data_IF_924408961254
#
_entry.id   IF_924408961254
#
_cell.length_a   1.000
_cell.length_b   1.000
_cell.length_c   1.000
_cell.angle_alpha   90.00
_cell.angle_beta   90.00
_cell.angle_gamma   90.00
#
_symmetry.space_group_name_H-M   'P 1'
#
loop_
_entity.id
_entity.type
_entity.pdbx_description
1 polymer ?
#
# COMPACT_ATOMS: atom_id res chain seq x y z
N UNK A 1 5.99 -21.15 -20.60
CA UNK A 1 7.33 -21.22 -20.12
C UNK A 1 7.70 -22.12 -18.89
N UNK A 2 7.34 -23.48 -19.35
CA UNK A 2 7.26 -24.85 -18.98
C UNK A 2 8.54 -25.34 -18.23
N UNK A 3 10.06 -25.20 -18.76
CA UNK A 3 10.99 -25.68 -18.47
C UNK A 3 11.88 -24.74 -17.38
N UNK A 4 10.93 -23.54 -16.85
CA UNK A 4 11.77 -22.40 -16.20
C UNK A 4 12.39 -22.72 -14.93
N UNK A 5 12.19 -24.08 -14.67
CA UNK A 5 11.96 -24.85 -13.36
C UNK A 5 13.07 -25.59 -13.25
N UNK A 6 13.23 -26.16 -14.64
CA UNK A 6 14.56 -27.50 -14.32
C UNK A 6 15.36 -26.63 -14.74
N UNK A 7 15.36 -25.65 -15.63
CA UNK A 7 16.43 -24.82 -15.82
C UNK A 7 17.35 -24.18 -14.57
N UNK A 8 16.27 -23.79 -13.81
CA UNK A 8 17.05 -23.02 -12.53
C UNK A 8 17.71 -23.86 -11.82
N UNK A 9 17.13 -25.46 -11.53
CA UNK A 9 17.64 -26.54 -10.98
C UNK A 9 19.18 -26.95 -11.21
N UNK A 10 18.99 -27.00 -12.24
CA UNK A 10 20.47 -27.33 -13.32
C UNK A 10 21.35 -26.19 -13.21
N UNK A 11 21.08 -24.58 -13.17
CA UNK A 11 21.71 -23.50 -13.14
C UNK A 11 22.28 -23.23 -11.41
N UNK A 12 21.15 -23.96 -10.52
CA UNK A 12 21.96 -23.60 -9.17
C UNK A 12 22.46 -24.94 -8.68
N UNK A 13 22.81 -25.28 -9.09
CA UNK A 13 23.97 -26.47 -9.27
C UNK A 13 25.19 -26.36 -9.69
N UNK A 14 25.59 -25.36 -10.63
CA UNK A 14 26.56 -25.31 -11.44
C UNK A 14 27.37 -23.96 -11.42
N UNK A 15 28.52 -23.92 -11.15
CA UNK A 15 28.97 -22.42 -10.22
C UNK A 15 29.59 -21.76 -11.44
N UNK A 16 29.51 -22.14 -12.47
CA UNK A 16 29.78 -21.98 -14.09
C UNK A 16 29.00 -21.09 -14.74
N UNK A 17 27.53 -20.79 -14.03
CA UNK A 17 26.48 -20.21 -14.95
C UNK A 17 25.66 -18.82 -14.08
N UNK A 18 26.83 -18.02 -13.30
CA UNK A 18 26.39 -17.40 -12.61
C UNK A 18 25.64 -15.99 -12.91
N UNK A 19 25.87 -15.45 -14.30
CA UNK A 19 25.12 -14.59 -15.05
C UNK A 19 23.89 -15.08 -15.27
N UNK A 20 23.70 -16.02 -15.47
CA UNK A 20 22.53 -16.72 -15.96
C UNK A 20 21.66 -17.26 -14.48
N UNK A 21 22.35 -17.22 -13.47
CA UNK A 21 21.38 -17.52 -12.20
C UNK A 21 21.26 -15.92 -11.80
N UNK A 22 21.90 -15.30 -12.12
CA UNK A 22 21.75 -13.79 -12.17
C UNK A 22 20.33 -13.40 -12.79
N UNK A 23 20.57 -13.14 -14.25
CA UNK A 23 19.24 -13.22 -14.57
C UNK A 23 17.88 -13.88 -14.28
N UNK A 24 17.84 -15.15 -14.02
CA UNK A 24 16.77 -15.89 -13.84
C UNK A 24 16.29 -15.57 -12.24
N UNK A 25 16.91 -15.33 -11.31
CA UNK A 25 16.52 -14.38 -10.24
C UNK A 25 15.97 -13.12 -10.31
N UNK A 26 16.64 -12.38 -11.14
CA UNK A 26 15.81 -10.77 -11.40
C UNK A 26 14.79 -11.04 -12.46
N UNK A 27 14.31 -12.19 -12.95
CA UNK A 27 13.18 -12.29 -13.59
C UNK A 27 12.06 -12.89 -12.44
N UNK A 28 12.42 -13.77 -11.57
CA UNK A 28 11.91 -14.25 -9.95
C UNK A 28 11.55 -12.86 -9.72
N UNK A 29 12.08 -11.99 -9.38
CA UNK A 29 11.75 -10.74 -8.59
C UNK A 29 10.72 -10.08 -9.51
N UNK A 30 10.90 -9.81 -11.12
CA UNK A 30 10.14 -8.90 -11.16
C UNK A 30 8.75 -9.45 -11.70
N UNK A 31 8.60 -10.86 -12.02
CA UNK A 31 6.95 -11.12 -11.81
C UNK A 31 6.92 -12.64 -11.35
N UNK A 32 7.49 -12.73 -9.46
CA UNK A 32 7.03 -13.64 -9.29
C UNK A 32 5.85 -14.58 -9.41
N UNK A 33 4.50 -13.95 -9.66
CA UNK A 33 3.40 -14.55 -9.78
C UNK A 33 3.26 -15.78 -10.93
N UNK A 34 4.43 -14.53 -12.52
CA UNK A 34 4.18 -15.82 -13.43
C UNK A 34 5.38 -17.16 -13.14
N UNK A 35 6.06 -16.83 -12.39
CA UNK A 35 7.05 -17.94 -12.24
C UNK A 35 6.54 -19.04 -11.42
N UNK A 36 5.87 -18.63 -9.97
CA UNK A 36 4.87 -19.76 -9.59
C UNK A 36 4.13 -20.53 -9.88
N UNK A 37 3.46 -19.48 -11.01
CA UNK A 37 2.14 -20.64 -12.30
C UNK A 37 3.49 -21.57 -12.91
N UNK A 38 4.44 -21.24 -13.22
CA UNK A 38 5.59 -22.40 -13.77
C UNK A 38 6.51 -23.23 -13.27
N UNK A 39 6.49 -22.68 -11.78
CA UNK A 39 8.16 -23.45 -10.96
C UNK A 39 7.47 -23.21 -10.00
N UNK A 40 7.68 -24.29 -9.50
CA UNK A 40 7.24 -24.78 -7.47
C UNK A 40 8.31 -24.37 -6.55
N UNK A 41 7.88 -23.26 -6.01
CA UNK A 41 8.98 -22.65 -5.16
C UNK A 41 9.95 -23.47 -4.31
N UNK A 42 9.18 -24.45 -3.59
CA UNK A 42 10.04 -25.69 -3.64
C UNK A 42 10.79 -26.06 -3.67
N UNK A 43 11.34 -26.42 -4.79
CA UNK A 43 12.43 -26.38 -5.50
C UNK A 43 14.02 -26.05 -5.58
N UNK A 44 13.55 -24.28 -5.11
CA UNK A 44 14.40 -23.69 -4.94
C UNK A 44 15.90 -24.48 -4.51
N UNK A 45 17.34 -24.02 -4.32
CA UNK A 45 18.27 -24.33 -3.33
C UNK A 45 18.36 -23.29 -2.26
N UNK A 46 18.43 -23.64 -1.00
CA UNK A 46 18.93 -22.59 0.00
C UNK A 46 19.37 -21.47 -0.88
N UNK A 47 20.58 -21.19 -1.33
CA UNK A 47 21.17 -20.55 -1.96
C UNK A 47 20.14 -19.33 -3.20
N UNK A 48 19.53 -20.05 -3.69
CA UNK A 48 18.50 -19.24 -4.95
C UNK A 48 17.67 -18.79 -3.80
N UNK A 49 16.89 -19.73 -2.78
CA UNK A 49 15.91 -18.90 -2.29
C UNK A 49 16.74 -17.60 -1.52
N UNK A 50 17.78 -17.47 -0.91
CA UNK A 50 17.96 -16.50 -0.58
C UNK A 50 19.09 -15.31 -0.96
N UNK A 51 19.00 -15.66 -2.18
CA UNK A 51 19.38 -15.01 -3.22
C UNK A 51 18.27 -13.84 -3.75
N UNK A 52 17.09 -14.62 -3.70
CA UNK A 52 15.70 -13.90 -4.00
C UNK A 52 15.12 -12.97 -2.93
N UNK A 53 15.26 -13.62 -1.83
CA UNK A 53 14.30 -13.17 -0.70
C UNK A 53 15.29 -11.98 -0.29
N UNK A 54 16.74 -11.94 -0.34
CA UNK A 54 17.41 -10.85 -0.04
C UNK A 54 17.04 -9.31 -1.04
N UNK A 55 16.54 -9.69 -2.56
CA UNK A 55 16.28 -8.27 -3.12
C UNK A 55 15.19 -7.35 -2.53
N UNK A 56 15.82 -5.74 -2.31
CA UNK A 56 14.65 -5.15 -2.58
C UNK A 56 13.56 -4.83 -3.80
N UNK A 57 13.60 -5.51 -4.51
CA UNK A 57 13.16 -4.73 -5.88
C UNK A 57 11.75 -6.28 -6.12
N UNK A 58 11.95 -7.17 -5.34
CA UNK A 58 11.33 -8.46 -5.49
C UNK A 58 9.57 -7.71 -5.26
N UNK A 59 9.37 -7.83 -6.30
CA UNK A 59 7.66 -7.98 -6.68
C UNK A 59 6.45 -9.00 -5.89
N UNK A 60 6.43 -8.69 -4.35
CA UNK A 60 5.90 -9.85 -3.89
C UNK A 60 5.94 -9.23 -2.69
N UNK A 61 4.45 -9.26 -1.97
CA UNK A 61 4.00 -8.88 -0.32
C UNK A 61 4.67 -9.74 0.09
N UNK A 62 4.93 -8.75 1.22
CA UNK A 62 6.26 -10.04 2.67
C UNK A 62 5.61 -10.97 2.98
N UNK A 63 4.20 -10.88 3.27
CA UNK A 63 3.61 -12.12 3.25
C UNK A 63 3.14 -13.35 2.92
N UNK A 64 3.27 -12.68 1.35
CA UNK A 64 3.71 -13.87 0.31
C UNK A 64 5.09 -14.74 0.58
N UNK A 65 6.03 -14.00 0.47
CA UNK A 65 7.41 -14.12 1.07
C UNK A 65 7.33 -15.19 1.82
N UNK A 66 6.73 -14.90 3.44
CA UNK A 66 7.13 -16.03 4.53
C UNK A 66 6.16 -16.99 4.13
N UNK A 67 5.13 -16.99 3.22
CA UNK A 67 4.34 -18.35 3.06
C UNK A 67 5.02 -19.35 2.59
N UNK A 68 5.80 -18.84 1.32
CA UNK A 68 6.85 -19.42 0.37
C UNK A 68 7.53 -19.91 0.96
N UNK A 69 8.49 -19.26 2.04
CA UNK A 69 9.63 -19.64 2.65
C UNK A 69 9.12 -20.61 3.67
N UNK A 70 8.10 -20.88 4.82
CA UNK A 70 7.58 -21.54 5.25
C UNK A 70 7.14 -22.75 4.34
N UNK A 71 6.79 -22.75 3.56
CA UNK A 71 6.09 -23.55 2.46
C UNK A 71 7.97 -24.38 2.06
N UNK A 72 8.94 -23.74 1.66
CA UNK A 72 9.89 -24.33 1.50
C UNK A 72 10.38 -25.56 2.57
N UNK A 73 10.37 -24.71 3.69
CA UNK A 73 11.06 -25.05 4.55
C UNK A 73 10.34 -26.56 5.49
N UNK A 74 9.22 -26.25 5.29
CA UNK A 74 7.87 -27.88 5.48
C UNK A 74 9.01 -29.16 4.06
N UNK A 75 8.57 -28.32 2.98
CA UNK A 75 9.15 -28.73 2.22
C UNK A 75 10.76 -30.06 2.53
N UNK A 76 11.36 -29.25 3.04
CA UNK A 76 12.70 -29.94 3.36
C UNK A 76 12.31 -30.62 4.79
N UNK A 77 11.80 -30.79 5.35
CA UNK A 77 11.13 -31.47 6.47
C UNK A 77 9.75 -32.09 6.54
N UNK A 78 9.45 -32.98 5.78
CA UNK A 78 8.68 -33.90 5.52
C UNK A 78 8.18 -34.46 6.52
N UNK A 79 7.97 -34.56 7.53
CA UNK A 79 8.10 -35.19 8.85
C UNK A 79 6.88 -33.86 9.45
N UNK A 80 6.88 -33.07 9.52
CA UNK A 80 6.57 -31.59 9.72
C UNK A 80 5.32 -31.74 9.53
N UNK A 81 3.71 -32.35 10.07
CA UNK A 81 2.82 -31.92 9.87
C UNK A 81 2.60 -29.91 9.47
N UNK A 82 1.65 -29.76 8.89
CA UNK A 82 1.50 -27.60 8.66
C UNK A 82 0.90 -27.29 9.40
N UNK A 83 0.79 -27.54 10.36
CA UNK A 83 0.27 -26.89 11.65
C UNK A 83 0.80 -26.87 13.06
N UNK A 84 1.47 -25.35 13.37
CA UNK A 84 2.40 -25.25 14.64
C UNK A 84 1.96 -25.40 15.54
N UNK A 85 0.46 -26.14 16.10
CA UNK A 85 0.36 -26.57 17.51
C UNK A 85 0.01 -27.83 17.33
N UNK A 86 0.62 -28.48 16.30
CA UNK A 86 0.98 -29.75 16.79
C UNK A 86 2.43 -29.91 17.02
N UNK A 87 3.09 -28.85 17.09
CA UNK A 87 4.87 -29.13 16.83
C UNK A 87 5.70 -29.54 18.10
N UNK A 88 6.00 -30.10 18.35
CA UNK A 88 6.92 -30.37 19.71
C UNK A 88 8.31 -29.20 19.36
N UNK A 89 8.89 -28.99 20.92
CA UNK A 89 10.16 -28.10 20.67
C UNK A 89 10.92 -28.38 20.00
N UNK A 90 11.47 -29.92 19.34
CA UNK A 90 12.22 -30.45 18.65
C UNK A 90 12.20 -30.26 17.40
N UNK A 91 10.67 -30.53 16.61
CA UNK A 91 10.02 -29.96 15.84
C UNK A 91 10.46 -28.41 15.40
N UNK A 92 10.39 -27.70 16.41
CA UNK A 92 10.73 -26.22 16.22
C UNK A 92 11.99 -25.80 16.34
N UNK A 93 12.98 -26.63 16.65
CA UNK A 93 14.09 -26.37 16.31
C UNK A 93 14.99 -26.76 14.71
N UNK A 94 14.30 -28.22 14.75
CA UNK A 94 14.33 -28.77 13.24
C UNK A 94 13.68 -27.68 12.15
N UNK A 95 12.69 -27.14 12.33
CA UNK A 95 12.34 -26.34 11.53
C UNK A 95 13.09 -24.71 11.19
N UNK A 96 13.71 -24.50 12.75
CA UNK A 96 14.46 -23.05 13.08
C UNK A 96 15.72 -23.64 12.27
N UNK A 97 16.31 -24.73 12.41
CA UNK A 97 17.50 -24.92 11.69
C UNK A 97 17.73 -24.49 10.10
N UNK A 98 16.60 -25.46 9.73
CA UNK A 98 16.29 -25.10 8.24
C UNK A 98 16.03 -23.80 7.79
N UNK A 99 15.42 -23.07 8.80
CA UNK A 99 15.25 -21.33 7.65
C UNK A 99 15.96 -20.49 8.20
N UNK A 100 17.19 -21.32 9.49
CA UNK A 100 17.85 -19.84 9.68
C UNK A 100 18.62 -18.74 9.21
N UNK A 101 18.77 -19.24 7.85
CA UNK A 101 19.60 -18.24 6.67
C UNK A 101 18.44 -17.08 6.21
N UNK A 102 17.12 -17.79 6.18
CA UNK A 102 16.04 -17.18 5.54
C UNK A 102 15.43 -16.16 6.44
N UNK A 103 15.29 -16.42 7.60
CA UNK A 103 14.41 -15.85 8.85
C UNK A 103 14.97 -14.49 9.04
N UNK A 104 15.88 -13.92 8.81
CA UNK A 104 16.90 -12.79 9.23
C UNK A 104 16.56 -11.71 7.93
N UNK A 105 16.17 -12.02 6.95
CA UNK A 105 15.91 -11.37 5.38
C UNK A 105 14.41 -11.51 5.12
N UNK A 106 13.52 -11.74 6.54
CA UNK A 106 12.10 -11.76 6.30
C UNK A 106 11.66 -10.13 7.12
N UNK A 107 10.86 -9.38 6.38
CA UNK A 107 10.94 -7.98 6.75
C UNK A 107 9.70 -7.82 7.36
N UNK A 108 9.65 -8.42 8.74
CA UNK A 108 8.29 -8.80 9.75
C UNK A 108 7.92 -7.17 9.90
N UNK A 109 8.64 -7.03 10.23
CA UNK A 109 8.27 -4.83 10.49
C UNK A 109 7.29 -4.77 9.57
N UNK A 110 7.36 -4.62 8.38
CA UNK A 110 6.53 -4.48 6.87
C UNK A 110 4.73 -5.15 7.19
N UNK A 111 5.32 -6.06 8.33
CA UNK A 111 3.82 -7.02 7.97
C UNK A 111 2.56 -5.99 9.22
N UNK A 112 1.38 -5.70 8.54
CA UNK A 112 0.22 -5.65 9.15
C UNK A 112 0.12 -6.41 10.98
N UNK A 113 -0.59 -5.61 11.72
CA UNK A 113 -0.82 -6.04 13.12
C UNK A 113 -1.74 -7.72 13.34
N UNK A 114 -2.92 -7.36 12.11
CA UNK A 114 -3.58 -8.41 11.95
C UNK A 114 -3.28 -9.66 10.79
N UNK A 115 -1.71 -9.01 10.45
CA UNK A 115 -0.97 -10.24 9.18
C UNK A 115 -0.48 -10.84 10.43
N UNK A 116 0.40 -10.37 11.21
CA UNK A 116 1.11 -11.07 12.13
C UNK A 116 0.93 -12.09 12.83
N UNK A 117 -0.45 -11.37 13.96
CA UNK A 117 -1.42 -12.47 14.32
C UNK A 117 -1.79 -13.53 13.79
N UNK A 118 -2.23 -13.05 12.57
CA UNK A 118 -2.40 -14.52 11.96
C UNK A 118 -1.57 -15.66 11.62
N UNK A 119 -0.78 -15.39 10.88
CA UNK A 119 0.24 -15.70 9.96
C UNK A 119 1.52 -16.22 10.50
N UNK A 120 2.15 -15.59 11.30
CA UNK A 120 3.17 -15.34 11.61
C UNK A 120 3.24 -15.94 13.26
N UNK A 121 2.70 -15.42 14.34
CA UNK A 121 2.79 -15.43 15.54
C UNK A 121 2.31 -17.07 16.16
N UNK A 122 1.65 -17.64 14.95
CA UNK A 122 1.43 -19.21 15.26
C UNK A 122 2.63 -19.64 15.00
N UNK A 123 4.00 -19.15 14.83
CA UNK A 123 5.19 -20.05 14.97
C UNK A 123 6.43 -19.19 15.34
N UNK A 124 5.78 -18.25 16.35
CA UNK A 124 6.57 -17.47 17.16
C UNK A 124 7.49 -18.12 17.79
N UNK A 125 7.59 -19.34 18.42
CA UNK A 125 9.15 -20.29 18.39
C UNK A 125 10.26 -19.91 17.41
N UNK A 126 9.92 -20.30 15.89
CA UNK A 126 11.13 -19.92 15.22
C UNK A 126 11.91 -18.58 14.98
N UNK A 127 11.22 -17.54 15.83
CA UNK A 127 11.52 -16.09 15.90
C UNK A 127 12.52 -16.13 16.88
N UNK A 128 13.61 -15.02 16.66
CA UNK A 128 14.53 -14.94 18.16
C UNK A 128 13.51 -14.63 19.28
N UNK A 129 13.83 -14.40 20.74
CA UNK A 129 12.85 -13.47 21.55
C UNK A 129 12.78 -12.35 21.50
N UNK A 130 14.04 -11.61 21.15
CA UNK A 130 14.12 -10.16 21.21
C UNK A 130 13.11 -9.52 19.67
N UNK A 131 13.31 -10.12 18.53
CA UNK A 131 12.84 -9.69 17.78
C UNK A 131 11.50 -10.12 17.70
N UNK A 132 10.55 -10.84 18.28
CA UNK A 132 9.49 -11.13 19.38
C UNK A 132 9.15 -10.13 19.59
N UNK A 133 9.95 -9.65 20.97
CA UNK A 133 9.19 -8.60 21.53
C UNK A 133 9.20 -7.31 20.75
N UNK A 134 10.15 -6.85 19.84
CA UNK A 134 9.81 -5.54 19.30
C UNK A 134 9.37 -5.76 18.42
N UNK A 135 8.75 -6.80 17.79
CA UNK A 135 7.66 -6.96 16.41
C UNK A 135 6.29 -6.57 17.74
N UNK A 136 6.20 -7.32 18.63
CA UNK A 136 4.80 -6.82 19.51
C UNK A 136 5.31 -5.32 19.87
N UNK A 137 6.18 -4.77 20.80
CA UNK A 137 6.00 -3.51 20.50
C UNK A 137 5.90 -2.76 19.31
N UNK A 138 6.56 -3.01 18.33
CA UNK A 138 5.81 -2.29 17.40
C UNK A 138 4.54 -1.86 16.86
N UNK A 139 3.59 -2.74 17.40
CA UNK A 139 2.21 -2.60 17.03
C UNK A 139 1.49 -2.30 18.32
N UNK A 140 1.95 -2.51 19.34
CA UNK A 140 1.33 -2.11 20.39
C UNK A 140 1.39 -0.93 21.30
N UNK A 141 2.90 -0.21 21.28
CA UNK A 141 3.56 0.89 21.80
C UNK A 141 3.88 1.96 20.48
N UNK A 142 3.12 3.13 20.41
CA UNK A 142 3.62 4.08 19.53
C UNK A 142 4.54 4.92 19.98
N UNK A 143 5.33 4.85 21.06
CA UNK A 143 6.61 5.67 21.25
C UNK A 143 7.47 4.61 21.25
N UNK A 144 7.71 3.43 21.17
CA UNK A 144 8.70 2.55 20.66
C UNK A 144 9.45 2.71 19.93
N UNK A 145 10.81 2.71 19.50
CA UNK A 145 11.47 3.10 17.76
C UNK A 145 12.32 1.75 17.85
N UNK A 146 12.22 1.89 16.30
CA UNK A 146 13.10 0.98 15.60
C UNK A 146 14.46 0.70 15.82
N UNK A 147 14.91 -0.38 15.86
CA UNK A 147 16.48 -0.73 15.86
C UNK A 147 17.40 -0.63 14.47
N UNK A 148 18.27 0.14 14.50
CA UNK A 148 18.32 1.18 13.48
C UNK A 148 19.13 0.13 12.56
N UNK A 149 19.04 -1.48 12.70
CA UNK A 149 19.28 -2.05 11.38
C UNK A 149 17.88 -2.83 10.78
N UNK A 150 16.85 -2.63 10.92
CA UNK A 150 15.78 -3.11 10.36
C UNK A 150 15.26 -3.05 8.71
N UNK A 151 15.61 -4.48 8.40
CA UNK A 151 15.02 -3.87 6.61
C UNK A 151 13.65 -3.56 6.63
N UNK A 152 13.68 -2.53 5.87
CA UNK A 152 12.58 -1.45 5.07
C UNK A 152 11.56 -2.62 4.36
N UNK A 153 10.76 -1.90 3.78
CA UNK A 153 9.62 -2.71 2.88
C UNK A 153 10.38 -2.42 1.23
N UNK A 154 9.64 -4.15 0.23
CA UNK A 154 10.39 -3.92 -0.65
C UNK A 154 9.67 -2.80 -1.42
N UNK A 155 10.55 -2.35 -2.67
CA UNK A 155 9.92 -1.67 -3.54
C UNK A 155 9.02 -2.27 -4.70
N UNK A 156 8.05 -2.27 -4.30
CA UNK A 156 7.08 -2.72 -5.38
C UNK A 156 6.60 -1.72 -6.65
N UNK A 157 6.62 -2.35 -7.70
CA UNK A 157 5.74 -1.33 -8.38
C UNK A 157 4.40 -0.32 -8.33
N UNK A 158 4.50 0.75 -9.08
CA UNK A 158 3.42 1.77 -8.62
C UNK A 158 2.21 1.23 -9.20
N UNK A 159 2.03 0.35 -10.57
CA UNK A 159 1.22 -0.42 -10.78
C UNK A 159 0.22 -1.62 -10.24
N UNK A 160 1.09 -1.94 -9.12
CA UNK A 160 0.45 -3.16 -8.88
C UNK A 160 -0.31 -2.49 -7.00
N UNK A 161 -0.20 -1.29 -7.20
CA UNK A 161 -0.19 -0.48 -5.34
C UNK A 161 -1.86 0.45 -5.70
N UNK A 162 -1.26 0.96 -7.15
CA UNK A 162 -2.54 1.48 -7.87
C UNK A 162 -2.70 1.96 -9.07
N UNK A 163 -4.12 1.42 -9.75
CA UNK A 163 -4.20 1.91 -11.30
C UNK A 163 -5.18 3.02 -11.58
N UNK A 164 -4.48 4.06 -11.92
CA UNK A 164 -4.10 5.46 -11.94
C UNK A 164 -3.70 5.64 -13.09
N UNK A 165 -4.67 6.67 -13.75
CA UNK A 165 -4.16 7.14 -15.13
C UNK A 165 -3.52 8.81 -14.87
N UNK A 166 -4.13 9.20 -13.70
CA UNK A 166 -3.35 10.52 -13.07
C UNK A 166 -2.34 10.66 -11.96
N UNK A 167 -2.11 9.76 -11.72
CA UNK A 167 -0.77 9.78 -10.77
C UNK A 167 -0.10 8.08 -11.39
N UNK A 168 1.33 8.87 -11.64
CA UNK A 168 2.19 8.09 -12.21
C UNK A 168 3.17 7.77 -11.45
N UNK A 169 3.98 8.26 -10.42
CA UNK A 169 4.89 8.86 -9.41
C UNK A 169 4.28 7.82 -8.22
N UNK A 170 4.95 7.29 -8.09
CA UNK A 170 5.34 6.94 -6.92
C UNK A 170 5.72 7.36 -5.47
N UNK A 171 6.32 8.32 -5.40
CA UNK A 171 5.94 9.69 -4.33
C UNK A 171 5.02 9.86 -3.79
N UNK A 172 3.96 9.98 -4.86
CA UNK A 172 2.67 10.75 -4.49
C UNK A 172 2.13 10.12 -3.69
N UNK A 173 1.94 8.78 -3.97
CA UNK A 173 1.75 7.34 -3.03
C UNK A 173 2.03 6.96 -2.03
N UNK A 174 3.46 7.32 -1.92
CA UNK A 174 4.03 7.49 -0.81
C UNK A 174 3.87 8.40 0.39
N UNK A 175 3.47 9.75 -0.61
CA UNK A 175 3.05 10.83 0.31
C UNK A 175 1.83 11.24 1.08
N UNK A 176 1.31 10.36 0.43
CA UNK A 176 -0.68 10.38 1.26
C UNK A 176 -0.59 8.89 2.03
N UNK A 177 -0.13 8.07 1.45
CA UNK A 177 0.44 7.11 2.95
C UNK A 177 0.95 7.21 4.04
N UNK A 178 1.45 7.91 3.93
CA UNK A 178 2.95 8.38 5.18
C UNK A 178 1.97 9.62 6.04
N UNK A 179 1.11 10.31 5.56
CA UNK A 179 0.40 11.66 6.07
C UNK A 179 -1.31 10.75 6.35
N UNK A 180 -1.81 9.78 5.88
CA UNK A 180 -2.51 8.95 6.34
C UNK A 180 -2.05 8.23 8.01
N UNK A 181 -0.96 7.87 7.73
CA UNK A 181 -0.20 6.88 8.89
C UNK A 181 0.17 8.01 10.12
N UNK A 182 0.75 9.19 9.75
CA UNK A 182 0.46 10.01 10.57
C UNK A 182 -0.82 10.88 11.73
N UNK A 183 -1.72 10.15 10.82
CA UNK A 183 -3.01 10.06 11.55
C UNK A 183 -3.64 9.68 12.48
N UNK A 184 -3.32 8.32 12.03
CA UNK A 184 -4.21 7.11 12.36
C UNK A 184 -3.38 6.84 14.09
N UNK A 185 -2.15 6.88 13.75
CA UNK A 185 -1.43 6.83 15.67
C UNK A 185 -0.25 7.32 14.90
N UNK A 186 0.55 8.48 15.87
CA UNK A 186 2.00 8.49 15.96
C UNK A 186 2.89 7.51 16.28
N UNK A 187 3.14 6.35 14.98
CA UNK A 187 3.90 5.12 15.54
C UNK A 187 5.14 5.11 14.48
N UNK A 188 5.98 5.45 15.11
CA UNK A 188 7.36 5.86 14.68
C UNK A 188 7.97 4.66 13.53
N UNK A 189 7.23 3.37 13.48
CA UNK A 189 7.42 2.12 12.67
C UNK A 189 6.65 2.37 11.46
N UNK A 190 5.48 3.12 10.97
CA UNK A 190 4.96 3.64 10.45
C UNK A 190 5.65 3.47 8.25
N UNK A 191 7.20 3.93 8.53
CA UNK A 191 7.95 3.75 7.52
C UNK A 191 8.47 2.68 7.30
N UNK A 192 8.04 1.74 8.06
CA UNK A 192 8.57 0.23 7.70
C UNK A 192 6.79 -0.62 7.54
N UNK A 193 5.97 -0.53 7.59
CA UNK A 193 4.83 -0.80 7.20
C UNK A 193 4.58 -0.96 4.83
N UNK A 194 3.61 -2.35 4.93
CA UNK A 194 3.67 -2.04 3.49
C UNK A 194 2.74 -0.65 3.21
N UNK A 195 2.91 -0.79 2.14
CA UNK A 195 1.94 0.85 1.39
C UNK A 195 0.70 -0.03 1.29
N UNK A 196 0.00 1.27 0.88
CA UNK A 196 -1.66 0.85 1.11
C UNK A 196 -2.04 0.38 -0.15
N UNK A 197 -3.14 -0.53 -0.45
CA UNK A 197 -3.45 -0.35 -1.42
C UNK A 197 -5.12 0.56 -2.54
N UNK A 198 -4.63 1.05 -3.37
CA UNK A 198 -5.66 1.63 -3.91
C UNK A 198 -6.13 1.10 -4.85
N UNK A 199 -7.56 1.05 -4.07
CA UNK A 199 -8.66 0.06 -5.22
C UNK A 199 -9.33 1.42 -5.98
N UNK A 200 -9.37 1.55 -7.37
CA UNK A 200 -10.10 2.62 -8.14
C UNK A 200 -11.53 2.12 -7.83
N UNK A 201 -12.35 3.45 -7.35
CA UNK A 201 -13.58 3.44 -7.20
C UNK A 201 -14.84 4.05 -8.41
N UNK A 202 -13.77 5.33 -8.90
CA UNK A 202 -14.67 6.08 -10.16
C UNK A 202 -13.38 6.42 -10.83
N UNK A 203 -13.92 6.70 -12.12
CA UNK A 203 -12.62 7.54 -12.97
C UNK A 203 -13.57 8.46 -13.73
N UNK A 204 -13.12 10.01 -13.49
CA UNK A 204 -14.61 10.41 -14.74
C UNK A 204 -14.24 10.12 -16.21
N UNK A 205 -13.23 9.82 -16.62
CA UNK A 205 -13.42 9.74 -18.09
C UNK A 205 -13.81 8.18 -18.38
N UNK A 206 -13.89 7.50 -17.53
CA UNK A 206 -15.04 6.21 -17.66
C UNK A 206 -16.53 6.27 -17.33
N UNK A 207 -16.52 6.77 -16.12
CA UNK A 207 -17.72 6.68 -15.34
C UNK A 207 -18.70 8.18 -15.48
N UNK A 208 -17.86 8.81 -15.98
CA UNK A 208 -18.42 10.15 -16.21
C UNK A 208 -18.87 11.47 -15.30
N UNK A 209 -18.68 12.66 -15.31
CA UNK A 209 -18.33 13.78 -14.12
C UNK A 209 -19.83 14.12 -13.61
N UNK A 210 -20.76 13.21 -12.97
CA UNK A 210 -22.10 13.87 -12.59
C UNK A 210 -22.32 13.33 -11.17
N UNK A 211 -22.73 14.50 -10.12
CA UNK A 211 -22.78 13.87 -8.48
C UNK A 211 -23.39 12.58 -8.72
N UNK A 212 -24.18 12.28 -9.04
CA UNK A 212 -25.22 10.67 -9.61
C UNK A 212 -24.19 9.86 -9.52
N UNK A 213 -22.97 9.63 -10.49
CA UNK A 213 -22.30 8.84 -10.59
C UNK A 213 -21.67 8.44 -9.49
N UNK A 214 -20.88 9.31 -9.27
CA UNK A 214 -20.01 9.77 -7.69
C UNK A 214 -20.88 9.24 -6.59
N UNK A 215 -21.87 9.29 -6.57
CA UNK A 215 -22.26 9.14 -4.79
C UNK A 215 -22.70 7.59 -5.29
N UNK A 216 -23.25 6.65 -6.76
CA UNK A 216 -23.37 5.47 -6.82
C UNK A 216 -22.42 4.69 -6.35
N UNK A 217 -20.92 5.18 -6.65
CA UNK A 217 -19.76 4.35 -6.83
C UNK A 217 -19.18 4.66 -5.27
N UNK A 218 -19.07 5.63 -4.64
CA UNK A 218 -18.41 6.07 -3.47
C UNK A 218 -19.10 5.70 -2.32
N UNK A 219 -20.87 6.36 -2.37
CA UNK A 219 -21.48 6.13 -0.93
C UNK A 219 -21.11 5.03 -0.24
N UNK A 220 -21.15 4.97 1.05
CA UNK A 220 -20.81 4.25 2.36
C UNK A 220 -19.40 3.28 2.13
N UNK A 221 -18.29 3.87 1.12
CA UNK A 221 -17.08 3.66 1.12
C UNK A 221 -16.00 4.81 1.98
N UNK A 222 -15.58 4.40 3.13
CA UNK A 222 -14.55 4.91 3.77
C UNK A 222 -13.22 4.69 3.33
N UNK A 223 -12.47 5.48 3.77
CA UNK A 223 -11.00 5.85 3.63
C UNK A 223 -11.09 6.08 2.34
N UNK A 224 -11.35 7.46 1.71
CA UNK A 224 -11.15 7.51 0.28
C UNK A 224 -10.38 8.25 0.17
N UNK A 225 -9.35 8.55 -1.24
CA UNK A 225 -8.68 9.29 -1.17
C UNK A 225 -9.29 10.31 -3.42
N UNK A 226 -9.18 11.32 -2.84
CA UNK A 226 -9.70 11.55 -4.61
C UNK A 226 -8.39 12.25 -5.20
N UNK A 227 -8.28 12.11 -6.00
CA UNK A 227 -6.83 12.83 -7.04
C UNK A 227 -7.95 13.43 -8.48
N UNK A 228 -7.65 14.84 -8.89
CA UNK A 228 -8.05 15.34 -9.65
C UNK A 228 -7.11 16.21 -10.34
N UNK A 229 -6.92 16.15 -11.68
CA UNK A 229 -6.33 16.47 -12.68
C UNK A 229 -6.68 17.70 -13.48
N UNK A 230 -5.89 19.00 -12.95
CA UNK A 230 -6.64 20.23 -13.30
C UNK A 230 -6.03 20.07 -15.65
N UNK A 231 -6.60 20.99 -15.93
CA UNK A 231 -7.17 20.70 -16.90
C UNK A 231 -5.92 21.88 -17.65
N UNK A 232 -5.02 21.23 -18.85
CA UNK A 232 -4.24 22.34 -19.39
C UNK A 232 -2.67 22.52 -18.08
N UNK A 233 -2.41 21.48 -17.21
CA UNK A 233 -1.39 21.78 -16.43
C UNK A 233 -1.21 20.29 -15.82
N UNK A 234 -0.01 20.45 -15.16
CA UNK A 234 0.52 19.18 -14.65
C UNK A 234 -0.21 18.67 -13.33
N UNK A 235 -0.21 19.77 -13.27
CA UNK A 235 -1.22 20.26 -11.16
C UNK A 235 -2.64 18.98 -11.06
N UNK A 236 -2.07 18.35 -10.07
CA UNK A 236 -2.87 17.25 -9.46
C UNK A 236 -3.47 17.89 -7.65
N UNK A 237 -4.52 18.19 -7.81
CA UNK A 237 -5.17 18.67 -6.22
C UNK A 237 -6.06 16.94 -5.78
N UNK A 238 -6.09 17.13 -4.76
CA UNK A 238 -7.34 16.54 -3.84
C UNK A 238 -7.11 16.45 -2.90
N UNK A 239 -8.14 15.19 -1.91
CA UNK A 239 -8.03 15.21 -0.82
C UNK A 239 -8.57 14.12 0.18
N UNK A 240 -8.34 13.35 1.03
CA UNK A 240 -8.42 12.49 1.73
C UNK A 240 -9.12 12.30 2.67
N UNK A 241 -10.51 11.42 2.16
CA UNK A 241 -11.82 11.60 3.61
C UNK A 241 -11.74 9.72 4.14
N UNK A 242 -11.55 10.22 5.31
CA UNK A 242 -11.34 9.20 6.33
C UNK A 242 -12.66 8.47 6.60
N UNK A 243 -13.30 9.46 7.04
CA UNK A 243 -15.10 8.94 7.00
C UNK A 243 -15.99 8.47 5.55
N UNK A 244 -16.64 8.18 6.06
CA UNK A 244 -17.64 7.06 5.20
C UNK A 244 -18.51 7.99 4.50
N UNK A 245 -18.77 7.93 2.83
CA UNK A 245 -19.23 9.42 1.79
C UNK A 245 -20.88 8.87 2.09
N UNK A 246 -21.96 9.97 1.81
CA UNK A 246 -22.92 9.98 2.11
C UNK A 246 -23.32 10.95 1.24
N UNK A 247 -25.47 10.84 0.82
CA UNK A 247 -26.31 11.72 -0.05
C UNK A 247 -27.10 12.51 1.31
N UNK A 248 -26.75 13.06 2.24
CA UNK A 248 -27.38 13.41 3.49
C UNK A 248 -27.51 14.88 3.34
N UNK A 249 -27.08 15.61 2.49
CA UNK A 249 -27.33 16.92 2.33
C UNK A 249 -26.68 17.61 3.72
N UNK A 250 -25.79 17.12 4.88
CA UNK A 250 -24.72 17.44 6.28
C UNK A 250 -23.44 17.39 5.72
N UNK A 251 -22.73 17.74 6.86
CA UNK A 251 -21.17 18.35 7.03
C UNK A 251 -20.76 16.67 7.59
N UNK A 252 -19.41 16.40 7.32
CA UNK A 252 -18.94 15.34 8.16
C UNK A 252 -17.45 16.10 8.74
N UNK A 253 -17.93 15.47 10.31
CA UNK A 253 -17.16 15.93 11.24
C UNK A 253 -15.54 15.20 11.29
N UNK A 254 -14.32 15.99 11.04
CA UNK A 254 -13.35 15.10 10.75
C UNK A 254 -12.21 16.03 11.32
N UNK A 255 -10.90 15.53 12.04
CA UNK A 255 -9.65 16.19 12.07
C UNK A 255 -8.64 15.24 11.17
N UNK A 256 -9.21 14.35 10.58
CA UNK A 256 -8.07 13.48 10.06
C UNK A 256 -7.99 13.66 8.15
N UNK A 257 -8.94 14.29 8.13
CA UNK A 257 -9.00 15.08 6.33
C UNK A 257 -7.89 15.80 6.46
N UNK A 258 -7.74 15.36 5.04
CA UNK A 258 -6.69 16.57 4.58
C UNK A 258 -6.79 16.76 2.93
N UNK A 259 -6.16 18.43 2.58
CA UNK A 259 -6.32 18.15 0.89
C UNK A 259 -4.59 18.62 0.77
N UNK A 260 -4.62 18.46 -0.88
CA UNK A 260 -3.28 18.51 -1.05
C UNK A 260 -2.82 19.08 -2.56
N UNK A 261 -1.96 19.58 -2.99
CA UNK A 261 -1.44 19.63 -4.19
C UNK A 261 0.20 19.17 -4.51
N UNK A 262 -0.27 18.50 -5.65
CA UNK A 262 0.81 18.18 -6.21
C UNK A 262 1.36 18.31 -7.68
N UNK A 263 2.30 20.08 -7.78
CA UNK A 263 3.01 20.42 -9.31
C UNK A 263 3.77 19.43 -9.70
N UNK A 264 3.46 19.43 -11.10
CA UNK A 264 4.52 18.41 -12.09
C UNK A 264 4.57 17.34 -11.18
N UNK A 265 3.84 16.70 -10.81
CA UNK A 265 2.89 15.31 -10.72
C UNK A 265 4.84 14.79 -10.13
N UNK A 266 5.23 15.74 -9.13
CA UNK A 266 6.46 15.77 -8.17
C UNK A 266 6.19 15.99 -6.79
N UNK A 267 6.72 15.33 -5.71
CA UNK A 267 6.36 14.99 -4.31
C UNK A 267 7.10 16.88 -3.70
N UNK A 268 8.70 17.36 -4.60
CA UNK A 268 9.08 18.37 -4.43
C UNK A 268 8.29 19.85 -3.69
N UNK A 269 7.76 19.75 -4.14
CA UNK A 269 6.73 20.91 -4.40
C UNK A 269 5.67 20.84 -3.67
N UNK A 270 5.34 19.51 -2.96
CA UNK A 270 3.83 19.42 -2.12
C UNK A 270 3.42 20.17 -1.11
N UNK A 271 2.01 20.16 -1.54
CA UNK A 271 1.33 20.64 -0.14
C UNK A 271 0.05 20.10 0.33
N UNK A 272 0.75 19.77 1.73
CA UNK A 272 0.01 18.98 2.67
C UNK A 272 -0.99 20.01 3.49
N UNK A 273 -2.95 19.94 3.40
CA UNK A 273 -3.18 20.97 4.30
C UNK A 273 -4.06 20.34 5.10
N UNK A 274 -4.01 19.96 6.54
CA UNK A 274 -4.89 19.15 7.27
C UNK A 274 -6.55 20.04 7.53
N UNK A 275 -7.31 19.51 7.93
CA UNK A 275 -8.85 19.97 8.24
C UNK A 275 -8.18 20.89 9.83
N UNK A 276 -9.00 22.45 9.28
CA UNK A 276 -8.94 23.14 10.68
C UNK A 276 -10.20 23.21 11.22
N UNK A 277 -11.26 23.48 10.49
CA UNK A 277 -12.38 23.30 10.72
C UNK A 277 -12.98 21.96 10.74
N UNK A 278 -13.09 21.24 11.53
CA UNK A 278 -13.31 20.09 11.98
C UNK A 278 -14.74 19.40 11.44
N UNK A 279 -15.36 20.84 11.63
CA UNK A 279 -17.14 19.79 11.53
C UNK A 279 -17.61 20.38 10.32
N UNK A 280 -16.67 20.74 9.19
CA UNK A 280 -17.30 20.97 7.97
C UNK A 280 -16.03 20.42 6.66
N UNK A 281 -15.31 19.79 7.44
CA UNK A 281 -14.24 19.31 6.61
C UNK A 281 -14.27 18.37 5.32
N UNK A 282 -15.71 17.94 5.25
CA UNK A 282 -16.71 16.84 4.22
C UNK A 282 -17.76 17.16 4.02
N UNK A 283 -18.19 17.40 2.61
CA UNK A 283 -19.14 18.13 2.11
C UNK A 283 -20.56 16.52 2.01
N UNK A 284 -21.79 16.03 1.93
CA UNK A 284 -22.31 15.38 1.91
C UNK A 284 -23.57 15.14 1.01
N UNK A 285 -23.60 16.60 0.44
CA UNK A 285 -24.70 16.72 -0.83
C UNK A 285 -24.88 16.04 -1.76
N UNK A 286 -25.86 15.72 -2.09
CA UNK A 286 -26.20 14.74 -3.43
C UNK A 286 -26.11 15.38 -4.80
N UNK A 287 -25.91 16.96 -4.61
CA UNK A 287 -25.62 17.55 -6.00
C UNK A 287 -24.24 17.83 -6.01
N UNK A 288 -23.38 17.71 -5.56
CA UNK A 288 -22.09 17.74 -4.96
C UNK A 288 -20.96 16.17 -5.14
N UNK A 289 -19.63 16.28 -5.84
CA UNK A 289 -18.75 15.52 -5.96
C UNK A 289 -17.90 15.67 -4.73
N UNK A 290 -16.81 14.82 -5.10
CA UNK A 290 -15.70 14.86 -3.67
C UNK A 290 -15.50 16.17 -3.24
N UNK A 291 -16.21 16.91 -2.00
CA UNK A 291 -16.12 17.80 -2.06
C UNK A 291 -15.55 17.65 -0.43
N UNK A 292 -14.13 18.49 -0.77
CA UNK A 292 -13.44 18.77 0.45
C UNK A 292 -13.54 20.05 1.26
N UNK A 293 -14.30 20.56 2.51
CA UNK A 293 -14.74 22.18 2.85
C UNK A 293 -15.31 22.59 2.03
N UNK A 294 -15.16 23.85 2.23
CA UNK A 294 -15.52 24.93 0.96
C UNK A 294 -14.26 25.14 0.09
N UNK A 295 -13.05 24.33 0.37
CA UNK A 295 -11.75 24.65 0.23
C UNK A 295 -12.26 24.14 -1.80
N UNK A 296 -11.97 22.99 -1.67
CA UNK A 296 -12.33 22.00 -3.18
C UNK A 296 -13.60 22.05 -3.02
N UNK A 297 -14.08 23.15 -3.82
CA UNK A 297 -15.87 22.98 -4.49
C UNK A 297 -15.75 22.06 -5.35
N UNK A 298 -16.98 21.41 -5.38
CA UNK A 298 -17.66 20.32 -7.24
C UNK A 298 -18.61 20.34 -6.66
N UNK A 299 -19.40 21.03 -7.59
CA UNK A 299 -21.22 21.08 -7.72
C UNK A 299 -21.76 20.89 -9.03
N UNK A 300 -22.62 20.27 -9.18
CA UNK A 300 -23.65 20.53 -10.36
C UNK A 300 -24.88 21.24 -9.61
N UNK A 301 -25.85 22.08 -10.63
CA UNK A 301 -27.10 22.27 -10.40
C UNK A 301 -27.92 21.46 -10.17
N UNK A 302 -27.78 20.27 -10.93
CA UNK A 302 -28.75 18.75 -10.23
C UNK A 302 -28.32 17.73 -10.43
N UNK A 303 -28.24 16.43 -9.91
CA UNK A 303 -26.89 15.33 -9.57
C UNK A 303 -26.63 14.62 -10.80
N UNK A 304 -27.97 14.86 -12.26
CA UNK A 304 -27.36 14.32 -13.67
C UNK A 304 -26.90 14.58 -14.33
N UNK A 305 -26.67 16.16 -14.01
CA UNK A 305 -25.88 17.33 -15.05
C UNK A 305 -24.27 16.87 -14.34
N UNK A 306 -23.29 17.19 -15.82
CA UNK A 306 -21.70 17.29 -14.91
C UNK A 306 -22.08 18.22 -14.37
N UNK A 307 -20.94 18.41 -13.55
CA UNK A 307 -20.05 19.63 -12.88
C UNK A 307 -20.10 20.49 -13.55
N UNK A 308 -20.70 21.53 -13.02
CA UNK A 308 -20.89 22.89 -13.35
C UNK A 308 -20.02 24.32 -12.67
N UNK A 309 -19.48 23.97 -11.49
CA UNK A 309 -18.96 25.31 -10.59
C UNK A 309 -18.07 24.38 -10.13
N UNK A 310 -16.65 24.42 -10.29
CA UNK A 310 -15.63 23.84 -9.73
C UNK A 310 -14.37 25.16 -9.45
N UNK A 311 -14.02 24.98 -7.98
CA UNK A 311 -13.80 26.40 -7.44
C UNK A 311 -12.89 25.97 -6.46
N UNK A 312 -11.07 26.41 -6.28
CA UNK A 312 -11.01 26.64 -4.95
C UNK A 312 -10.64 27.81 -4.33
N UNK A 313 -10.49 27.79 -3.00
CA UNK A 313 -10.74 28.91 -2.23
C UNK A 313 -9.56 28.08 -0.69
N UNK A 314 -9.39 28.72 0.05
CA UNK A 314 -8.91 28.54 1.63
C UNK A 314 -9.66 28.89 2.71
N UNK A 315 -10.51 28.30 2.79
CA UNK A 315 -11.76 28.38 3.98
C UNK A 315 -11.86 27.39 5.26
N UNK A 316 -11.63 26.25 4.65
CA UNK A 316 -11.31 25.72 6.43
C UNK A 316 -10.35 24.44 6.21
N UNK A 317 -9.14 24.28 5.99
CA UNK A 317 -7.82 23.76 5.74
C UNK A 317 -7.12 24.91 5.85
N UNK A 318 -5.81 24.39 6.74
CA UNK A 318 -4.68 25.09 7.21
C UNK A 318 -4.03 26.07 6.50
N UNK A 319 -4.04 25.35 5.62
CA UNK A 319 -2.81 25.90 4.47
C UNK A 319 -3.65 25.99 2.99
N UNK A 320 -3.03 27.27 2.03
CA UNK A 320 -3.20 27.27 0.69
C UNK A 320 -2.54 26.17 0.14
N UNK A 321 -3.09 25.39 -1.12
CA UNK A 321 -2.80 24.36 -1.51
C UNK A 321 -2.60 25.21 -3.02
N UNK A 322 -3.16 25.95 -3.74
CA UNK A 322 -2.85 26.61 -4.85
C UNK A 322 -2.61 28.46 -5.04
N UNK A 323 -2.06 28.76 -5.86
CA UNK A 323 -1.05 29.97 -5.52
C UNK A 323 -2.56 30.90 -6.14
N UNK A 324 -3.39 30.55 -6.54
CA UNK A 324 -4.56 31.60 -7.41
C UNK A 324 -5.97 30.98 -6.30
N UNK A 325 -6.98 31.55 -5.75
CA UNK A 325 -8.24 31.31 -5.46
C UNK A 325 -9.45 31.57 -7.07
N UNK A 326 -10.03 30.65 -6.96
CA UNK A 326 -11.07 30.81 -8.17
C UNK A 326 -11.58 29.94 -8.89
N UNK A 327 -11.83 29.95 -10.47
CA UNK A 327 -12.34 28.57 -11.10
C UNK A 327 -11.62 27.98 -11.45
N UNK A 328 -11.82 26.40 -11.53
CA UNK A 328 -11.12 25.62 -12.31
C UNK A 328 -11.77 24.81 -13.76
N UNK A 329 -10.71 24.21 -14.38
CA UNK A 329 -11.23 22.98 -15.42
C UNK A 329 -10.91 21.80 -14.48
N UNK A 330 -11.12 20.22 -14.80
CA UNK A 330 -10.61 19.25 -14.82
C UNK A 330 -10.62 18.69 -15.95
N UNK A 331 -9.20 18.08 -15.97
CA UNK A 331 -9.11 17.05 -17.10
C UNK A 331 -9.63 15.70 -16.96
N UNK A 332 -9.51 15.43 -15.67
CA UNK A 332 -10.13 14.22 -15.06
C UNK A 332 -9.88 13.72 -13.81
N UNK A 333 -11.08 12.87 -13.16
CA UNK A 333 -10.02 12.58 -11.66
C UNK A 333 -10.49 11.23 -11.34
N UNK A 334 -10.08 10.94 -10.58
CA UNK A 334 -10.11 9.61 -9.76
C UNK A 334 -10.37 9.39 -8.14
N UNK A 335 -11.21 8.84 -7.77
CA UNK A 335 -11.59 7.94 -6.77
C UNK A 335 -10.98 6.75 -6.30
N UNK A 336 -10.23 6.83 -5.47
CA UNK A 336 -9.81 5.55 -4.74
C UNK A 336 -10.15 5.31 -3.27
N UNK A 337 -10.77 4.09 -2.44
CA UNK A 337 -10.55 3.54 -1.40
C UNK A 337 -8.99 2.94 -1.26
N UNK A 338 -8.94 3.22 -0.17
CA UNK A 338 -7.77 2.89 0.39
C UNK A 338 -7.93 1.24 1.54
N UNK A 339 -6.85 0.73 1.12
CA UNK A 339 -7.29 -0.16 2.00
C UNK A 339 -5.75 -1.18 2.71
N UNK A 340 -5.69 -1.48 4.08
CA UNK A 340 -4.79 -2.12 4.18
C UNK A 340 -4.23 -3.01 4.96
#
# INVERSE_FOLDING_TARGET
MQNFGFTQQIISTSNNLLDLQEFCTKLMAQSPEKILLSFNFILLSEKSLISLIKRDDLQMKEVEVWEHVLKWGLAKNLTLIPDPKTWSDDDFKTMKNTLQRCLPLIRFFSLSSKVFLQKVRPYQKLLNRQLYEDLMDSFVDPDSKPNENILLPRNIKIERIIDSKIVNDLSIVKAISRQIDKMNIRNNFAHLKESYKFVLLLRGSRDGFTPKKFHQLCDNKPNTVTFIKIKGTEEIIGGYNPLIWKSSSSWGETRESFIFSFKNNDFKDSIISSAQDTNRAICYSAVHGPQFGCDIYIYSSTESTDYSSLRYRKNYYEKKIRDTEGNFSIEDYEVFQILR
#
